data_IF_676013411092
#
_entry.id   IF_676013411092
#
_cell.length_a   1.000
_cell.length_b   1.000
_cell.length_c   1.000
_cell.angle_alpha   90.00
_cell.angle_beta   90.00
_cell.angle_gamma   90.00
#
_symmetry.space_group_name_H-M   'P 1'
#
loop_
_entity.id
_entity.type
_entity.pdbx_description
1 polymer ?
#
# COMPACT_ATOMS: atom_id res chain seq x y z
N UNK A 1 31.11 -10.61 -23.04
CA UNK A 1 30.99 -9.79 -21.04
C UNK A 1 28.99 -9.75 -21.28
N UNK A 2 28.13 -10.05 -20.91
CA UNK A 2 26.84 -9.63 -21.11
C UNK A 2 25.97 -10.03 -19.49
N UNK A 3 26.80 -10.69 -18.66
CA UNK A 3 25.74 -11.24 -17.42
C UNK A 3 25.77 -10.33 -16.34
N UNK A 4 26.72 -9.01 -16.57
CA UNK A 4 26.32 -7.93 -15.75
C UNK A 4 24.95 -6.91 -15.57
N UNK A 5 24.61 -6.76 -16.73
CA UNK A 5 23.48 -5.83 -17.49
C UNK A 5 22.55 -6.32 -16.61
N UNK A 6 21.96 -7.95 -16.81
CA UNK A 6 20.57 -8.42 -16.14
C UNK A 6 20.79 -8.81 -14.46
N UNK A 7 21.88 -9.06 -14.03
CA UNK A 7 21.86 -8.95 -12.46
C UNK A 7 21.74 -7.68 -11.88
N UNK A 8 22.22 -6.44 -12.56
CA UNK A 8 22.16 -5.21 -11.92
C UNK A 8 20.40 -5.24 -12.10
N UNK A 9 19.76 -5.30 -13.51
CA UNK A 9 18.26 -4.92 -13.38
C UNK A 9 17.45 -5.73 -12.02
N UNK A 10 18.07 -7.13 -12.02
CA UNK A 10 17.12 -8.02 -11.08
C UNK A 10 17.17 -7.13 -9.59
N UNK A 11 18.43 -6.95 -9.29
CA UNK A 11 18.64 -6.46 -7.86
C UNK A 11 17.82 -4.98 -7.74
N UNK A 12 17.66 -4.05 -8.93
CA UNK A 12 17.45 -2.77 -8.99
C UNK A 12 16.00 -3.55 -9.05
N UNK A 13 15.19 -3.80 -9.13
CA UNK A 13 13.61 -4.42 -9.14
C UNK A 13 13.53 -5.15 -8.00
N UNK A 14 14.41 -5.61 -7.41
CA UNK A 14 14.56 -6.31 -5.95
C UNK A 14 14.56 -5.07 -4.69
N UNK A 15 15.53 -3.86 -4.95
CA UNK A 15 15.47 -2.93 -4.39
C UNK A 15 14.23 -1.70 -4.36
N UNK A 16 13.87 -1.83 -5.09
CA UNK A 16 12.26 -1.04 -5.73
C UNK A 16 11.22 -1.44 -4.85
N UNK A 17 11.16 -2.72 -5.05
CA UNK A 17 10.35 -3.63 -4.17
C UNK A 17 10.32 -3.76 -2.84
N UNK A 18 11.74 -3.89 -1.94
CA UNK A 18 11.59 -3.33 -1.01
C UNK A 18 11.49 -1.66 -0.40
N UNK A 19 11.42 -1.23 -1.42
CA UNK A 19 11.13 0.08 -0.94
C UNK A 19 10.01 0.43 -0.45
N UNK A 20 9.25 0.38 -1.57
CA UNK A 20 7.65 0.09 -1.48
C UNK A 20 7.34 -0.88 -0.83
N UNK A 21 7.85 -2.10 -0.38
CA UNK A 21 7.30 -2.65 0.69
C UNK A 21 7.50 -2.56 2.35
N UNK A 22 8.25 -1.40 2.21
CA UNK A 22 9.20 -1.11 3.84
C UNK A 22 8.01 0.27 4.11
N UNK A 23 7.84 1.05 2.90
CA UNK A 23 6.87 2.07 2.96
C UNK A 23 5.77 1.83 3.46
N UNK A 24 4.84 0.65 3.02
CA UNK A 24 3.62 -0.01 3.45
C UNK A 24 3.80 -0.17 4.50
N UNK A 25 4.60 -1.38 5.14
CA UNK A 25 4.63 -2.12 5.83
C UNK A 25 4.74 -0.88 7.25
N UNK A 26 5.57 0.18 7.02
CA UNK A 26 5.60 1.15 8.12
C UNK A 26 4.27 1.78 7.70
N UNK A 27 3.71 2.52 6.85
CA UNK A 27 2.30 2.98 6.73
C UNK A 27 1.07 2.26 7.48
N UNK A 28 0.93 1.19 7.31
CA UNK A 28 0.04 0.25 7.35
C UNK A 28 -0.02 -0.66 8.97
N UNK A 29 1.31 0.19 10.25
CA UNK A 29 1.50 0.03 11.78
C UNK A 29 0.12 0.34 12.07
N UNK A 30 -0.78 0.02 13.34
CA UNK A 30 -1.23 -0.17 14.15
C UNK A 30 -1.02 1.74 14.22
N UNK A 31 -1.21 2.71 14.24
CA UNK A 31 -1.27 4.05 14.62
C UNK A 31 -2.61 4.43 15.17
N UNK A 32 -2.80 6.13 15.69
CA UNK A 32 -3.73 6.50 15.64
C UNK A 32 -4.45 6.94 14.45
N UNK A 33 -5.93 6.74 14.07
CA UNK A 33 -6.72 7.09 12.82
C UNK A 33 -6.60 8.22 12.82
N UNK A 34 -6.51 8.63 11.17
CA UNK A 34 -6.73 9.89 10.59
C UNK A 34 -7.60 10.74 10.94
N UNK A 35 -8.00 11.90 11.30
CA UNK A 35 -9.46 12.34 10.99
C UNK A 35 -8.88 13.64 10.91
N UNK A 36 -10.19 14.36 9.84
CA UNK A 36 -10.46 15.59 9.72
C UNK A 36 -9.21 15.32 8.25
N UNK A 37 -8.65 16.43 8.64
CA UNK A 37 -7.51 17.48 7.83
C UNK A 37 -6.44 16.30 7.69
N UNK A 38 -5.83 15.92 8.74
CA UNK A 38 -4.98 15.19 8.96
C UNK A 38 -5.06 13.66 7.58
N UNK A 39 -6.21 13.44 7.74
CA UNK A 39 -6.50 12.08 6.57
C UNK A 39 -6.31 12.83 5.16
N UNK A 40 -6.63 13.95 4.59
CA UNK A 40 -5.88 14.63 3.39
C UNK A 40 -4.50 14.62 3.71
N UNK A 41 -4.10 15.61 4.47
CA UNK A 41 -2.62 15.41 4.49
C UNK A 41 -1.45 14.20 4.84
N UNK A 42 -2.41 13.43 4.92
CA UNK A 42 -1.41 12.40 4.80
C UNK A 42 -1.68 11.60 3.45
N UNK A 43 -2.71 11.37 3.09
CA UNK A 43 -3.18 10.74 1.45
C UNK A 43 -2.38 11.67 0.68
N UNK A 44 -2.18 13.22 1.14
CA UNK A 44 -1.19 14.33 -0.25
C UNK A 44 -0.08 13.42 0.67
N UNK A 45 0.77 13.68 1.45
CA UNK A 45 2.10 13.03 1.47
C UNK A 45 2.30 12.11 0.83
N UNK A 46 1.34 10.81 0.72
CA UNK A 46 1.93 9.11 0.66
C UNK A 46 1.77 9.61 -1.03
N UNK A 47 1.01 9.99 -1.36
CA UNK A 47 1.26 10.32 -2.95
C UNK A 47 2.25 11.36 -3.59
N UNK A 48 3.02 12.07 -2.39
CA UNK A 48 4.60 12.65 -2.90
C UNK A 48 5.20 11.74 -2.71
N UNK A 49 5.48 11.11 -1.77
CA UNK A 49 6.25 10.12 -1.59
C UNK A 49 6.04 8.95 -2.47
N UNK A 50 4.91 8.71 -3.34
CA UNK A 50 4.87 7.13 -4.05
C UNK A 50 5.68 7.83 -5.64
N UNK A 51 4.97 9.09 -5.67
CA UNK A 51 5.69 9.81 -6.82
C UNK A 51 7.36 9.92 -7.05
N UNK A 52 7.96 10.44 -5.67
CA UNK A 52 9.27 10.78 -5.99
C UNK A 52 9.32 9.12 -5.73
N UNK A 53 9.74 8.18 -5.17
CA UNK A 53 10.16 6.54 -4.93
C UNK A 53 9.71 6.44 -6.96
N UNK A 54 8.56 6.41 -7.43
CA UNK A 54 8.55 6.26 -8.58
C UNK A 54 9.12 6.89 -9.25
N UNK A 55 9.64 7.98 -9.60
CA UNK A 55 10.19 8.58 -10.44
C UNK A 55 12.07 8.41 -10.44
N UNK A 56 12.41 8.05 -8.97
CA UNK A 56 13.70 7.57 -8.69
C UNK A 56 14.26 6.51 -9.21
N UNK A 57 12.95 5.42 -8.90
CA UNK A 57 13.49 4.00 -9.54
C UNK A 57 13.21 4.15 -11.24
N UNK A 58 12.13 4.83 -12.05
CA UNK A 58 11.90 5.57 -13.04
C UNK A 58 13.55 5.71 -13.72
N UNK A 59 13.81 6.71 -12.90
CA UNK A 59 15.44 7.21 -12.82
C UNK A 59 16.46 6.52 -13.18
N UNK A 60 16.48 5.44 -12.19
CA UNK A 60 17.88 4.13 -12.60
C UNK A 60 17.22 3.34 -13.26
N UNK A 61 16.08 3.44 -14.17
CA UNK A 61 16.02 2.31 -15.07
C UNK A 61 15.20 1.12 -14.23
N UNK A 62 14.60 1.25 -13.63
CA UNK A 62 14.03 -0.19 -13.21
C UNK A 62 12.44 -0.21 -13.74
N UNK A 63 12.34 -1.47 -14.26
CA UNK A 63 10.91 -2.41 -14.82
C UNK A 63 10.35 -2.47 -14.55
N UNK A 64 10.22 -2.68 -12.85
CA UNK A 64 9.17 -3.07 -11.68
C UNK A 64 8.81 -1.96 -12.14
N UNK A 65 7.61 -1.25 -13.15
CA UNK A 65 6.49 -0.45 -13.19
C UNK A 65 5.39 -0.70 -12.32
N UNK A 66 4.79 -1.98 -11.91
CA UNK A 66 3.75 -2.43 -11.37
C UNK A 66 3.80 -2.48 -9.99
N UNK A 67 4.79 -1.93 -9.25
CA UNK A 67 5.10 -1.18 -7.88
C UNK A 67 4.57 0.54 -8.24
N UNK A 68 4.67 1.00 -9.44
CA UNK A 68 4.52 2.09 -9.51
C UNK A 68 3.01 3.04 -8.16
N UNK A 69 1.85 1.75 -8.08
CA UNK A 69 0.64 2.11 -7.65
C UNK A 69 0.65 1.72 -6.38
N UNK A 70 1.11 0.94 -6.11
CA UNK A 70 0.85 0.11 -4.88
C UNK A 70 0.72 1.37 -3.46
N UNK A 71 1.57 2.06 -3.17
CA UNK A 71 1.19 3.40 -2.45
C UNK A 71 0.33 4.35 -2.92
N UNK A 72 0.55 4.52 -3.96
CA UNK A 72 -0.78 5.72 -4.30
C UNK A 72 -1.93 4.59 -4.36
N UNK A 73 -2.55 3.91 -4.37
CA UNK A 73 -3.45 2.98 -4.27
C UNK A 73 -4.06 3.01 -2.60
N UNK A 74 -3.31 3.01 -2.14
CA UNK A 74 -3.74 3.16 -0.49
C UNK A 74 -3.46 4.46 -0.09
N UNK A 75 -2.55 5.52 -0.89
CA UNK A 75 -2.83 7.27 -0.61
C UNK A 75 -4.37 7.44 -0.67
N UNK A 76 -5.01 7.01 -2.18
CA UNK A 76 -6.54 7.12 -2.21
C UNK A 76 -7.44 6.75 -1.62
N UNK A 77 -7.65 4.83 -0.95
CA UNK A 77 -8.44 4.97 -0.26
C UNK A 77 -8.45 5.72 1.03
N UNK A 78 -7.34 6.15 1.51
CA UNK A 78 -6.99 7.24 2.29
C UNK A 78 -7.63 8.21 2.39
N UNK A 79 -7.52 9.07 1.46
CA UNK A 79 -7.87 10.28 0.84
C UNK A 79 -9.59 10.50 0.44
N UNK A 80 -9.92 9.46 0.10
CA UNK A 80 -10.82 9.32 -0.46
C UNK A 80 -12.25 9.10 0.86
N UNK A 81 -13.20 10.41 0.61
CA UNK A 81 -14.63 10.43 1.22
C UNK A 81 -15.80 9.75 0.92
N UNK A 82 -16.08 9.38 -0.50
CA UNK A 82 -17.09 8.78 -0.73
C UNK A 82 -17.01 7.42 -0.72
N UNK A 83 -17.97 6.57 -0.70
CA UNK A 83 -17.94 4.99 -0.38
C UNK A 83 -17.45 4.44 -1.44
N UNK A 84 -18.37 4.65 -2.89
CA UNK A 84 -18.39 3.76 -3.95
C UNK A 84 -16.75 4.43 -4.61
N UNK A 85 -16.64 5.42 -4.43
CA UNK A 85 -15.04 5.77 -5.17
C UNK A 85 -14.14 4.78 -4.41
N UNK A 86 -14.53 4.43 -3.25
CA UNK A 86 -13.21 3.62 -2.15
C UNK A 86 -13.63 2.12 -2.31
N UNK A 87 -14.71 1.70 -3.10
CA UNK A 87 -14.93 0.67 -3.16
C UNK A 87 -13.95 0.54 -4.42
N UNK A 88 -14.23 1.16 -5.54
CA UNK A 88 -13.51 1.54 -6.66
C UNK A 88 -11.48 1.11 -6.81
N UNK A 89 -11.55 1.75 -5.39
CA UNK A 89 -9.98 1.86 -4.82
C UNK A 89 -9.12 0.82 -4.59
N UNK A 90 -10.69 0.15 -3.96
CA UNK A 90 -10.02 -1.37 -3.33
C UNK A 90 -9.97 -2.52 -4.48
N UNK A 91 -11.05 -2.29 -5.53
CA UNK A 91 -11.03 -3.16 -6.83
C UNK A 91 -9.95 -2.81 -7.40
N UNK A 92 -9.42 -2.04 -7.87
CA UNK A 92 -7.75 -2.02 -8.39
C UNK A 92 -7.00 -2.21 -7.49
N UNK A 93 -7.04 -1.57 -6.65
CA UNK A 93 -5.85 -2.82 -5.84
C UNK A 93 -5.98 -3.87 -5.60
N UNK A 94 -6.94 -4.86 -5.35
CA UNK A 94 -7.37 -5.95 -5.52
C UNK A 94 -6.53 -6.52 -6.60
N UNK A 95 -7.22 -6.13 -7.50
CA UNK A 95 -6.65 -6.29 -9.11
C UNK A 95 -5.14 -6.25 -9.61
N UNK A 96 -4.65 -5.53 -9.13
CA UNK A 96 -3.53 -5.20 -9.24
C UNK A 96 -2.37 -5.95 -8.48
N UNK A 97 -2.80 -6.21 -7.37
CA UNK A 97 -1.74 -7.09 -6.51
C UNK A 97 -2.57 -8.77 -5.84
N UNK A 98 -2.41 -9.56 -6.86
CA UNK A 98 -2.88 -11.01 -6.47
C UNK A 98 -2.72 -11.58 -4.83
N UNK A 99 -1.77 -11.19 -4.45
CA UNK A 99 -1.41 -11.47 -3.20
C UNK A 99 -1.77 -10.74 -1.96
N UNK A 100 -2.49 -9.52 -1.87
CA UNK A 100 -3.16 -8.93 -1.24
C UNK A 100 -4.25 -9.85 -0.47
N UNK A 101 -4.19 -10.40 0.75
CA UNK A 101 -5.44 -10.63 1.64
C UNK A 101 -6.04 -9.75 2.19
N UNK A 102 -7.02 -10.39 2.93
CA UNK A 102 -7.97 -9.72 3.80
C UNK A 102 -7.55 -8.75 4.79
N UNK A 103 -6.55 -9.40 5.81
CA UNK A 103 -6.01 -8.70 6.63
C UNK A 103 -4.93 -7.37 6.17
N UNK A 104 -4.44 -7.31 5.20
CA UNK A 104 -3.97 -6.00 4.42
C UNK A 104 -5.25 -5.11 4.31
N UNK A 105 -6.21 -5.53 3.81
CA UNK A 105 -7.28 -4.64 3.36
C UNK A 105 -7.44 -4.05 4.93
N UNK A 106 -8.12 -4.42 6.14
CA UNK A 106 -7.98 -4.40 7.35
C UNK A 106 -7.18 -3.44 7.78
N UNK A 107 -5.80 -3.78 7.58
CA UNK A 107 -5.05 -2.75 8.08
C UNK A 107 -5.38 -1.21 7.28
N UNK A 108 -5.55 -1.44 6.05
CA UNK A 108 -5.65 -0.47 5.04
C UNK A 108 -6.86 0.62 5.56
N UNK A 109 -7.97 -0.12 5.96
CA UNK A 109 -9.26 0.56 6.18
C UNK A 109 -9.03 0.90 7.69
N UNK A 110 -7.97 0.81 8.19
CA UNK A 110 -8.12 1.23 9.82
C UNK A 110 -7.04 1.95 9.75
N UNK A 111 -6.43 2.21 8.32
CA UNK A 111 -5.71 4.01 8.63
C UNK A 111 -6.83 5.00 9.10
N UNK A 112 -7.99 4.88 8.55
CA UNK A 112 -9.32 6.36 8.58
C UNK A 112 -10.16 5.29 9.77
N UNK A 113 -10.60 6.34 10.43
CA UNK A 113 -11.67 6.22 11.07
C UNK A 113 -13.10 6.41 10.62
N UNK A 114 -13.65 4.89 9.98
CA UNK A 114 -14.98 4.24 9.46
C UNK A 114 -15.74 3.94 10.76
N UNK A 115 -16.99 4.75 10.52
CA UNK A 115 -18.47 4.40 11.20
C UNK A 115 -18.16 2.34 10.98
N UNK A 116 -18.34 1.52 12.08
CA UNK A 116 -18.28 0.53 11.79
C UNK A 116 -19.61 -0.49 10.84
N UNK A 117 -20.66 -0.10 10.38
CA UNK A 117 -21.20 -0.38 9.49
C UNK A 117 -20.52 0.34 8.26
N UNK A 118 -19.85 0.99 8.06
CA UNK A 118 -19.19 1.28 7.00
C UNK A 118 -17.72 0.53 6.90
N UNK A 119 -17.61 0.03 7.63
CA UNK A 119 -16.34 -0.40 7.60
C UNK A 119 -16.55 -2.25 7.50
N UNK A 120 -17.49 -2.47 7.98
CA UNK A 120 -18.44 -3.97 7.44
C UNK A 120 -18.05 -4.39 6.09
N UNK A 121 -19.09 -2.93 5.56
CA UNK A 121 -19.50 -3.03 4.35
C UNK A 121 -18.40 -3.22 3.27
N UNK A 122 -17.54 -2.62 3.41
CA UNK A 122 -16.09 -2.11 2.74
C UNK A 122 -15.49 -3.37 2.39
N UNK A 123 -15.30 -4.13 4.09
CA UNK A 123 -14.40 -5.07 4.10
C UNK A 123 -15.30 -6.23 3.57
N UNK A 124 -16.41 -6.72 3.74
CA UNK A 124 -17.42 -7.39 3.00
C UNK A 124 -17.50 -7.72 1.60
N UNK A 125 -17.72 -6.33 0.90
CA UNK A 125 -17.21 -6.20 -0.70
C UNK A 125 -15.69 -6.63 -1.22
N UNK A 126 -15.20 -6.02 -0.11
CA UNK A 126 -13.59 -6.55 -0.67
C UNK A 126 -13.37 -7.87 -0.46
N UNK A 127 -13.90 -8.89 0.21
CA UNK A 127 -13.78 -10.24 0.62
C UNK A 127 -14.23 -11.26 -0.49
N UNK A 128 -15.64 -10.36 -0.98
CA UNK A 128 -16.41 -11.12 -2.33
C UNK A 128 -15.59 -10.69 -3.49
N UNK A 129 -14.77 -9.60 -3.71
CA UNK A 129 -13.89 -9.77 -4.68
C UNK A 129 -12.28 -10.64 -4.52
N UNK A 130 -12.25 -10.53 -3.44
CA UNK A 130 -10.76 -11.77 -3.26
C UNK A 130 -11.04 -13.11 -3.40
N UNK A 131 -12.61 -13.35 -3.18
CA UNK A 131 -13.06 -14.49 -3.45
C UNK A 131 -13.66 -15.42 -5.12
N UNK A 132 -13.69 -13.97 -5.97
CA UNK A 132 -13.84 -13.71 -7.45
C UNK A 132 -12.54 -14.05 -7.62
N UNK A 133 -11.45 -13.05 -7.65
CA UNK A 133 -10.13 -12.60 -8.05
C UNK A 133 -9.34 -14.27 -7.50
N UNK A 134 -9.49 -15.50 -6.49
CA UNK A 134 -9.28 -16.37 -6.73
C UNK A 134 -9.52 -17.84 -7.47
N UNK A 135 -11.05 -17.22 -7.79
CA UNK A 135 -11.66 -17.84 -8.73
C UNK A 135 -11.00 -18.22 -10.31
N UNK A 136 -10.30 -16.67 -10.48
CA UNK A 136 -10.30 -16.39 -12.05
C UNK A 136 -8.76 -16.86 -11.71
N UNK A 137 -7.81 -16.46 -11.17
CA UNK A 137 -6.16 -17.28 -11.17
C UNK A 137 -5.77 -18.24 -11.27
N UNK A 138 -6.61 -19.23 -11.65
CA UNK A 138 -6.59 -20.63 -11.99
C UNK A 138 -5.83 -20.27 -13.86
N UNK A 139 -6.11 -19.15 -14.64
CA UNK A 139 -6.13 -19.26 -16.12
C UNK A 139 -4.58 -18.21 -16.06
N UNK A 140 -4.77 -16.59 -15.90
CA UNK A 140 -3.90 -15.93 -16.21
C UNK A 140 -3.59 -14.75 -15.23
N UNK A 141 -2.61 -14.91 -14.16
CA UNK A 141 -2.15 -14.28 -12.97
C UNK A 141 -0.52 -13.60 -13.30
N UNK A 142 -0.27 -12.69 -13.61
CA UNK A 142 1.45 -12.28 -13.68
C UNK A 142 1.89 -13.26 -12.90
N UNK A 143 2.58 -14.24 -13.16
CA UNK A 143 3.79 -15.24 -12.55
C UNK A 143 4.71 -14.25 -11.94
N UNK A 144 4.80 -13.69 -10.79
CA UNK A 144 6.18 -13.09 -10.39
C UNK A 144 5.57 -12.14 -9.28
N UNK A 145 4.72 -11.25 -9.54
CA UNK A 145 4.53 -9.92 -8.68
C UNK A 145 4.02 -10.24 -6.85
N UNK A 146 5.00 -10.29 -6.21
CA UNK A 146 5.13 -10.02 -4.61
C UNK A 146 4.74 -9.41 -3.97
N UNK A 147 4.01 -8.78 -3.29
CA UNK A 147 4.64 -7.49 -2.61
C UNK A 147 3.80 -7.54 -1.12
N UNK A 148 2.55 -7.72 -1.29
CA UNK A 148 1.56 -7.71 -0.31
C UNK A 148 1.80 -9.09 0.76
N UNK A 149 2.31 -9.98 0.18
CA UNK A 149 2.61 -11.50 1.02
C UNK A 149 3.84 -11.09 1.62
N UNK A 150 4.65 -10.27 1.52
CA UNK A 150 5.86 -10.24 2.21
C UNK A 150 5.45 -9.43 3.55
N UNK A 151 4.74 -8.14 3.40
CA UNK A 151 3.97 -7.40 4.74
C UNK A 151 3.58 -7.90 5.27
N UNK A 152 3.81 -8.15 6.51
CA UNK A 152 2.73 -8.89 8.05
C UNK A 152 1.94 -7.39 8.48
N UNK A 153 1.09 -7.19 7.96
CA UNK A 153 -0.45 -6.88 9.18
C UNK A 153 -0.14 -6.85 9.95
N UNK A 154 0.44 -5.94 10.84
CA UNK A 154 0.37 -5.89 12.61
C UNK A 154 -0.99 -6.45 13.11
N UNK A 155 -1.27 -7.38 13.49
CA UNK A 155 -2.81 -7.42 14.11
C UNK A 155 -2.82 -6.80 15.65
N UNK A 156 -1.73 -6.33 16.09
CA UNK A 156 -1.38 -6.02 17.73
C UNK A 156 -1.99 -4.40 17.66
N UNK A 157 -3.61 -4.17 18.26
CA UNK A 157 -3.72 -2.98 18.55
C UNK A 157 -2.68 -2.70 19.93
N UNK A 158 -1.96 -2.16 20.03
CA UNK A 158 -1.25 -2.31 20.93
C UNK A 158 -1.79 -0.61 21.23
N UNK A 159 -1.97 0.06 22.83
CA UNK A 159 -2.34 1.45 22.74
C UNK A 159 -1.16 2.28 23.74
N UNK A 160 -0.91 2.60 23.07
CA UNK A 160 0.86 3.60 23.54
C UNK A 160 0.84 5.01 22.32
N UNK A 161 0.57 6.05 22.03
CA UNK A 161 0.78 7.28 22.92
C UNK A 161 1.48 8.05 22.22
N UNK A 162 1.11 9.04 21.61
CA UNK A 162 1.69 10.11 21.15
C UNK A 162 3.14 10.06 20.15
N UNK A 163 4.39 9.21 20.42
CA UNK A 163 5.91 9.47 20.67
C UNK A 163 5.84 8.63 19.02
N UNK A 164 5.06 7.61 18.61
CA UNK A 164 5.27 7.50 17.21
C UNK A 164 5.34 8.64 16.15
N UNK A 165 3.92 9.78 16.46
CA UNK A 165 3.90 10.70 15.66
C UNK A 165 4.79 11.51 15.36
N UNK A 166 5.68 11.87 16.58
CA UNK A 166 6.91 12.89 16.41
C UNK A 166 8.28 11.94 16.05
N UNK A 167 8.47 10.91 15.67
CA UNK A 167 8.93 10.18 15.39
C UNK A 167 9.30 10.05 13.91
N UNK A 168 7.74 10.07 13.33
CA UNK A 168 7.46 10.31 11.91
C UNK A 168 7.85 11.26 11.34
N UNK A 169 7.06 12.59 11.70
CA UNK A 169 7.80 13.44 11.80
C UNK A 169 9.19 14.17 11.56
N UNK A 170 9.73 13.65 12.30
CA UNK A 170 11.55 13.56 12.95
C UNK A 170 12.10 12.44 11.34
N UNK A 171 11.50 11.63 11.49
CA UNK A 171 12.25 10.38 10.52
C UNK A 171 12.15 10.84 9.19
N UNK A 172 11.60 11.69 8.45
CA UNK A 172 10.86 12.29 7.58
C UNK A 172 10.95 13.96 7.23
N UNK A 173 11.52 14.73 8.62
CA UNK A 173 11.08 16.12 8.21
C UNK A 173 13.05 16.62 7.52
N UNK A 174 13.55 15.55 7.52
CA UNK A 174 14.98 15.86 7.55
C UNK A 174 15.63 15.88 5.84
N UNK A 175 15.37 14.96 5.17
CA UNK A 175 15.38 14.93 4.19
C UNK A 175 14.51 14.62 2.97
N UNK A 176 14.63 16.00 1.80
CA UNK A 176 13.54 15.76 0.63
C UNK A 176 12.19 16.32 1.42
#
# INVERSE_FOLDING_TARGET
>A
QRVARPRAQETLQEVHRFVVREYLARALRPRERFRGMERMHGSQKMSRDAQAISDTFQGLGSEATWLDQAIQCVAEILGETYKDDIQRHLETLIRSYPDIRRDHILAILALRRLGRRRNQHLLQHSQDLLRAAAGVAGAEAPRGHVLFEEIKPSTAVRPEGAAVQEAFQASWGGVF
#
